data_IF_441426271549
#
_entry.id   IF_441426271549
#
_cell.length_a   1.000
_cell.length_b   1.000
_cell.length_c   1.000
_cell.angle_alpha   90.00
_cell.angle_beta   90.00
_cell.angle_gamma   90.00
#
_symmetry.space_group_name_H-M   'P 1'
#
loop_
_entity.id
_entity.type
_entity.pdbx_description
1 polymer ?
#
# COMPACT_ATOMS: atom_id res chain seq x y z
N UNK A 1 -45.22 33.65 45.20
CA UNK A 1 -43.90 33.11 45.31
C UNK A 1 -43.91 31.85 44.36
N UNK A 2 -45.40 31.42 43.47
CA UNK A 2 -45.43 30.43 43.10
C UNK A 2 -44.98 29.50 41.49
N UNK A 3 -45.18 30.44 40.72
CA UNK A 3 -44.86 29.64 39.22
C UNK A 3 -43.61 28.70 39.02
N UNK A 4 -42.59 29.22 39.76
CA UNK A 4 -41.38 28.25 39.89
C UNK A 4 -41.68 26.62 40.33
N UNK A 5 -42.40 26.62 41.33
CA UNK A 5 -43.20 24.99 41.82
C UNK A 5 -43.50 23.98 40.85
N UNK A 6 -44.17 24.23 39.77
CA UNK A 6 -45.01 23.71 38.59
C UNK A 6 -44.08 23.17 37.57
N UNK A 7 -42.53 23.53 37.25
CA UNK A 7 -41.88 23.86 36.31
C UNK A 7 -41.14 22.50 36.74
N UNK A 8 -40.96 21.93 37.92
CA UNK A 8 -40.10 20.80 38.63
C UNK A 8 -40.15 19.75 37.91
N UNK A 9 -41.39 19.38 37.82
CA UNK A 9 -41.67 17.70 37.20
C UNK A 9 -41.63 17.50 35.54
N UNK A 10 -41.09 19.01 34.80
CA UNK A 10 -41.39 19.21 32.88
C UNK A 10 -39.46 19.02 32.92
N UNK A 11 -38.83 19.17 34.08
CA UNK A 11 -37.34 19.16 33.63
C UNK A 11 -36.74 17.61 33.23
N UNK A 12 -37.40 16.94 34.40
CA UNK A 12 -36.81 15.41 34.48
C UNK A 12 -37.48 14.96 32.94
N UNK A 13 -39.16 15.29 32.65
CA UNK A 13 -39.95 14.26 30.91
C UNK A 13 -39.39 15.45 29.74
N UNK A 14 -38.33 16.83 30.08
CA UNK A 14 -37.82 17.29 28.63
C UNK A 14 -36.69 16.66 28.84
N UNK A 15 -36.01 16.55 29.99
CA UNK A 15 -34.30 15.95 30.14
C UNK A 15 -34.52 14.51 29.48
N UNK A 16 -35.29 13.45 29.51
CA UNK A 16 -35.81 11.91 29.36
C UNK A 16 -36.40 12.00 27.97
N UNK A 17 -37.47 12.93 27.63
CA UNK A 17 -37.40 12.73 26.31
C UNK A 17 -36.02 13.46 24.91
N UNK A 18 -35.14 14.14 25.59
CA UNK A 18 -34.07 15.09 24.80
C UNK A 18 -33.04 13.52 24.90
N UNK A 19 -33.54 12.43 25.43
CA UNK A 19 -31.81 11.99 25.78
C UNK A 19 -32.51 10.55 25.07
N UNK A 20 -34.01 10.24 24.92
CA UNK A 20 -34.57 9.39 23.91
C UNK A 20 -34.41 9.54 22.43
N UNK A 21 -34.73 11.09 22.27
CA UNK A 21 -34.07 11.69 20.86
C UNK A 21 -32.96 11.56 20.59
N UNK A 22 -31.47 11.57 21.39
CA UNK A 22 -30.61 11.68 21.34
C UNK A 22 -29.95 10.02 21.04
N UNK A 23 -30.72 8.98 21.79
CA UNK A 23 -30.62 7.65 21.36
C UNK A 23 -31.35 7.08 20.60
N UNK A 24 -32.40 7.55 20.08
CA UNK A 24 -33.06 6.91 18.46
C UNK A 24 -32.08 7.56 17.50
N UNK A 25 -31.95 8.71 17.41
CA UNK A 25 -30.80 9.43 16.33
C UNK A 25 -29.54 9.03 16.59
N UNK A 26 -28.84 8.24 17.34
CA UNK A 26 -27.17 8.08 17.52
C UNK A 26 -26.73 8.10 16.47
N UNK A 27 -27.15 7.41 15.28
CA UNK A 27 -26.70 6.82 14.08
C UNK A 27 -26.81 6.92 13.11
N UNK A 28 -27.56 7.95 12.91
CA UNK A 28 -27.58 9.55 11.95
C UNK A 28 -27.03 10.88 12.15
N UNK A 29 -26.74 11.23 13.83
CA UNK A 29 -26.18 12.16 13.92
C UNK A 29 -24.95 12.70 13.74
N UNK A 30 -24.30 11.30 13.63
CA UNK A 30 -22.74 11.27 13.91
C UNK A 30 -22.02 10.37 12.48
N UNK A 31 -21.50 11.17 11.18
CA UNK A 31 -20.83 11.24 10.58
C UNK A 31 -19.65 10.31 10.42
N UNK A 32 -19.71 8.85 10.83
CA UNK A 32 -18.83 7.93 11.04
C UNK A 32 -17.35 8.29 10.11
N UNK A 33 -17.43 9.31 9.09
CA UNK A 33 -16.39 9.00 8.11
C UNK A 33 -15.40 10.00 8.70
N UNK A 34 -14.11 9.73 8.41
CA UNK A 34 -13.09 10.74 8.73
C UNK A 34 -12.83 11.82 7.64
N UNK A 35 -13.65 11.78 6.36
CA UNK A 35 -13.92 13.00 5.18
C UNK A 35 -14.86 13.55 5.94
N UNK A 36 -16.09 13.54 6.60
CA UNK A 36 -17.06 13.99 7.00
C UNK A 36 -16.33 15.73 7.99
N UNK A 37 -15.11 15.50 8.55
CA UNK A 37 -14.78 16.82 8.91
C UNK A 37 -13.73 17.42 7.82
N UNK A 38 -13.48 17.00 6.69
CA UNK A 38 -13.44 18.26 6.07
C UNK A 38 -14.05 18.70 5.53
N UNK A 39 -14.22 20.13 5.11
CA UNK A 39 -15.50 21.46 4.82
C UNK A 39 -15.45 21.70 3.28
N UNK A 40 -15.44 20.29 2.42
CA UNK A 40 -15.50 20.21 1.29
C UNK A 40 -16.93 19.82 0.99
N UNK A 41 -17.67 20.19 -0.23
CA UNK A 41 -18.63 19.54 -0.49
C UNK A 41 -18.39 18.62 -1.20
N UNK A 42 -20.08 18.09 -1.05
CA UNK A 42 -20.46 16.41 -2.30
C UNK A 42 -19.37 16.61 -3.97
N UNK A 43 -19.97 17.44 -4.54
CA UNK A 43 -19.05 17.98 -5.91
C UNK A 43 -17.87 17.95 -6.17
N UNK A 44 -17.04 18.75 -4.68
CA UNK A 44 -15.53 18.97 -4.94
C UNK A 44 -14.85 17.26 -4.48
N UNK A 45 -15.61 16.75 -3.84
CA UNK A 45 -14.77 15.01 -3.65
C UNK A 45 -15.17 14.39 -4.51
N UNK A 46 -16.79 14.50 -5.40
CA UNK A 46 -16.73 13.42 -6.90
C UNK A 46 -15.76 13.81 -7.91
N UNK A 47 -15.39 14.76 -7.52
CA UNK A 47 -14.55 15.54 -8.72
C UNK A 47 -13.11 14.79 -8.63
N UNK A 48 -12.91 14.95 -7.36
CA UNK A 48 -11.20 14.56 -6.25
C UNK A 48 -11.35 13.18 -6.77
N UNK A 49 -11.88 12.77 -6.41
CA UNK A 49 -12.58 11.20 -6.50
C UNK A 49 -11.97 10.67 -7.86
N UNK A 50 -12.52 11.56 -8.67
CA UNK A 50 -12.56 11.06 -10.54
C UNK A 50 -11.73 11.15 -11.19
N UNK A 51 -10.96 12.82 -10.44
CA UNK A 51 -8.92 13.07 -10.63
C UNK A 51 -8.43 11.88 -10.49
N UNK A 52 -8.17 11.34 -9.16
CA UNK A 52 -7.77 10.28 -8.49
C UNK A 52 -7.21 9.07 -9.74
N UNK A 53 -8.74 8.75 -10.19
CA UNK A 53 -8.82 7.98 -10.91
C UNK A 53 -8.58 7.98 -12.27
N UNK A 54 -8.70 9.02 -12.83
CA UNK A 54 -8.01 9.49 -14.11
C UNK A 54 -5.89 8.97 -14.13
N UNK A 55 -5.44 9.21 -12.82
CA UNK A 55 -4.02 9.70 -12.07
C UNK A 55 -3.84 7.73 -12.38
N UNK A 56 -4.39 7.01 -12.27
CA UNK A 56 -4.76 5.72 -11.77
C UNK A 56 -4.41 5.84 -10.21
N UNK A 57 -4.51 4.51 -9.63
CA UNK A 57 -4.79 4.51 -7.97
C UNK A 57 -3.23 4.26 -7.18
N UNK A 58 -2.54 6.10 -7.15
CA UNK A 58 -1.71 6.71 -6.43
C UNK A 58 -1.75 6.38 -4.76
N UNK A 59 -2.93 5.87 -4.53
CA UNK A 59 -3.58 6.29 -2.84
C UNK A 59 -2.82 4.50 -2.87
N UNK A 60 -1.57 5.13 -1.33
CA UNK A 60 -0.99 3.82 -0.88
C UNK A 60 -2.51 2.83 0.78
N UNK A 61 -3.09 2.82 -0.45
CA UNK A 61 -4.48 2.93 0.84
C UNK A 61 -4.11 1.09 0.90
N UNK A 62 -3.82 0.22 0.08
CA UNK A 62 -3.17 -0.80 0.06
C UNK A 62 -1.52 -1.05 0.56
N UNK A 63 -1.20 -2.08 1.57
CA UNK A 63 0.22 -1.72 1.86
C UNK A 63 0.48 -3.60 2.10
N UNK A 64 1.23 -4.33 1.40
CA UNK A 64 2.20 -5.10 1.98
C UNK A 64 3.17 -5.29 2.24
N UNK A 65 3.44 -5.80 4.14
CA UNK A 65 4.19 -5.71 4.65
C UNK A 65 4.89 -6.86 5.38
N UNK A 66 5.80 -6.49 5.67
CA UNK A 66 6.90 -7.81 6.51
C UNK A 66 8.62 -6.93 6.80
N UNK A 67 8.98 -7.94 8.01
CA UNK A 67 9.93 -7.60 8.55
C UNK A 67 11.28 -8.72 7.82
N UNK A 68 12.35 -8.03 8.28
CA UNK A 68 13.39 -8.73 7.71
C UNK A 68 14.68 -8.43 8.24
N UNK A 69 15.62 -9.36 8.75
CA UNK A 69 16.41 -8.95 9.76
C UNK A 69 18.16 -8.10 8.54
N UNK A 70 17.72 -8.12 7.59
CA UNK A 70 19.00 -7.16 7.16
C UNK A 70 18.51 -6.90 5.35
N UNK A 71 18.89 -5.76 4.85
CA UNK A 71 18.63 -5.44 3.64
C UNK A 71 18.60 -6.23 2.47
N UNK A 72 19.20 -7.40 2.38
CA UNK A 72 19.41 -8.47 1.89
C UNK A 72 18.12 -9.90 1.60
N UNK A 73 18.02 -9.90 3.08
CA UNK A 73 16.86 -10.95 3.25
C UNK A 73 15.50 -9.91 2.71
N UNK A 74 15.29 -8.56 3.12
CA UNK A 74 14.04 -7.70 2.72
C UNK A 74 13.84 -7.66 1.34
N UNK A 75 15.32 -7.98 0.45
CA UNK A 75 15.11 -7.86 -0.96
C UNK A 75 15.01 -8.87 -1.50
N UNK A 76 15.70 -9.95 -1.59
CA UNK A 76 14.83 -11.66 -1.55
C UNK A 76 13.95 -11.74 -1.22
N UNK A 77 13.73 -11.83 -0.05
CA UNK A 77 11.83 -11.56 0.49
C UNK A 77 11.42 -10.97 -0.12
N UNK A 78 11.03 -10.19 -1.02
CA UNK A 78 10.47 -8.80 -1.99
C UNK A 78 10.49 -9.62 -3.10
N UNK A 79 11.38 -10.12 -3.82
CA UNK A 79 11.56 -10.67 -4.57
C UNK A 79 10.60 -11.77 -4.82
N UNK A 80 10.63 -12.79 -4.00
CA UNK A 80 9.72 -13.74 -3.58
C UNK A 80 7.88 -13.28 -3.65
N UNK A 81 7.85 -12.48 -3.16
CA UNK A 81 6.44 -11.77 -3.12
C UNK A 81 6.09 -11.08 -4.12
N UNK A 82 6.80 -10.39 -4.79
CA UNK A 82 6.39 -10.03 -6.23
C UNK A 82 6.35 -11.09 -7.00
N UNK A 83 6.98 -12.15 -6.90
CA UNK A 83 6.52 -13.61 -8.02
C UNK A 83 5.15 -14.13 -7.54
N UNK A 84 4.93 -14.40 -6.16
CA UNK A 84 3.08 -14.89 -5.83
C UNK A 84 2.38 -13.73 -6.02
N UNK A 85 2.45 -12.27 -6.01
CA UNK A 85 1.32 -11.72 -6.07
C UNK A 85 1.49 -11.33 -8.02
N UNK A 86 2.65 -11.59 -8.70
CA UNK A 86 2.36 -11.02 -10.53
C UNK A 86 0.87 -12.25 -11.01
N UNK A 87 0.98 -13.01 -10.68
CA UNK A 87 -0.31 -13.88 -11.05
C UNK A 87 -1.81 -13.07 -10.64
N UNK A 88 -2.00 -12.39 -9.52
CA UNK A 88 -2.60 -11.80 -8.90
C UNK A 88 -3.13 -10.55 -9.93
N UNK A 89 -1.85 -10.16 -10.07
CA UNK A 89 -2.45 -8.82 -11.47
C UNK A 89 -2.99 -9.81 -12.82
N UNK A 90 -2.06 -10.46 -12.90
CA UNK A 90 -2.52 -10.94 -14.33
C UNK A 90 -4.33 -11.55 -14.34
N UNK A 91 -4.78 -11.88 -13.27
CA UNK A 91 -6.07 -12.29 -13.01
C UNK A 91 -6.81 -10.96 -12.61
N UNK A 92 -6.42 -9.86 -12.43
CA UNK A 92 -6.96 -8.59 -12.42
C UNK A 92 -7.59 -8.35 -11.08
N UNK A 93 -6.93 -9.32 -9.54
CA UNK A 93 -7.32 -9.06 -8.47
C UNK A 93 -7.00 -8.14 -7.77
N UNK A 94 -5.68 -7.73 -8.47
CA UNK A 94 -5.02 -6.26 -7.88
C UNK A 94 -4.46 -5.97 -9.46
N UNK A 95 -4.65 -4.13 -9.42
CA UNK A 95 -4.36 -3.85 -10.78
C UNK A 95 -2.57 -3.62 -10.54
N UNK A 96 -1.71 -4.35 -9.66
CA UNK A 96 -0.08 -3.91 -10.21
C UNK A 96 0.04 -4.14 -8.48
N UNK A 97 1.40 -3.73 -8.21
CA UNK A 97 2.45 -3.67 -6.95
C UNK A 97 3.30 -3.23 -6.50
N UNK A 98 4.15 -2.29 -6.42
CA UNK A 98 5.53 -1.72 -6.10
C UNK A 98 6.18 -2.45 -5.15
N UNK A 99 7.60 -3.06 -5.97
CA UNK A 99 8.20 -3.58 -4.73
C UNK A 99 9.74 -2.93 -5.11
N UNK A 100 10.49 -3.24 -3.91
CA UNK A 100 11.62 -2.40 -3.49
C UNK A 100 12.61 -3.60 -4.69
N UNK A 101 12.49 -4.68 -4.59
CA UNK A 101 13.68 -5.42 -5.31
C UNK A 101 13.12 -5.34 -6.78
N UNK A 102 12.46 -4.35 -7.61
CA UNK A 102 12.19 -4.04 -8.81
C UNK A 102 13.20 -2.76 -9.02
N UNK A 103 13.11 -1.98 -8.15
CA UNK A 103 14.32 -1.04 -8.15
C UNK A 103 15.95 -1.01 -7.64
N UNK A 104 16.04 -2.18 -6.68
CA UNK A 104 17.39 -2.16 -6.64
C UNK A 104 16.94 -4.45 -6.30
N UNK A 105 17.15 -5.12 -7.35
CA UNK A 105 17.54 -6.26 -7.06
C UNK A 105 18.24 -6.71 -6.24
N UNK A 106 18.16 -7.89 -5.38
CA UNK A 106 19.06 -8.46 -4.51
C UNK A 106 20.54 -8.92 -5.10
N UNK A 107 21.40 -8.87 -4.19
CA UNK A 107 22.92 -9.36 -4.55
C UNK A 107 23.20 -10.93 -5.43
N UNK A 108 21.99 -12.08 -4.69
CA UNK A 108 21.62 -12.87 -5.28
C UNK A 108 20.96 -12.79 -7.08
N UNK A 109 19.96 -12.24 -7.19
CA UNK A 109 19.45 -11.85 -8.27
C UNK A 109 20.27 -11.23 -9.03
N UNK A 110 20.92 -10.23 -8.51
CA UNK A 110 21.99 -9.64 -9.31
C UNK A 110 23.38 -10.41 -10.11
N UNK A 111 23.76 -11.22 -9.38
CA UNK A 111 24.93 -12.52 -9.45
C UNK A 111 24.42 -13.13 -10.63
N UNK A 112 23.25 -14.20 -10.26
CA UNK A 112 22.21 -14.98 -11.46
C UNK A 112 22.30 -14.19 -12.29
N UNK A 113 21.51 -13.12 -12.51
CA UNK A 113 21.54 -11.97 -13.58
C UNK A 113 23.03 -11.95 -14.66
N UNK A 114 24.22 -11.71 -14.16
CA UNK A 114 25.75 -11.87 -14.41
C UNK A 114 26.06 -13.07 -15.02
N UNK A 115 25.47 -13.84 -13.78
CA UNK A 115 26.23 -15.29 -14.74
C UNK A 115 24.90 -16.06 -16.10
N UNK A 116 23.99 -15.59 -16.33
CA UNK A 116 23.49 -15.66 -16.89
C UNK A 116 23.78 -15.23 -18.39
N UNK A 117 24.30 -14.18 -18.17
CA UNK A 117 25.08 -13.36 -19.57
C UNK A 117 26.01 -14.42 -20.14
N UNK A 118 26.22 -14.74 -21.63
CA UNK A 118 26.99 -15.69 -22.34
C UNK A 118 28.28 -14.88 -22.57
N UNK A 119 29.06 -15.98 -22.43
CA UNK A 119 30.71 -15.08 -23.30
C UNK A 119 30.20 -14.70 -24.49
N UNK A 120 30.99 -13.48 -24.64
CA UNK A 120 30.97 -12.72 -26.43
C UNK A 120 31.05 -13.45 -27.80
N UNK A 121 31.78 -14.95 -27.41
CA UNK A 121 31.46 -15.68 -28.81
C UNK A 121 30.39 -16.17 -28.63
N UNK A 122 30.36 -16.48 -27.94
CA UNK A 122 28.78 -17.45 -27.93
C UNK A 122 27.72 -16.24 -28.00
N UNK A 123 27.81 -15.37 -27.33
CA UNK A 123 26.87 -14.16 -27.99
C UNK A 123 27.02 -13.44 -29.41
N UNK A 124 28.12 -13.47 -29.75
CA UNK A 124 28.30 -13.15 -31.30
C UNK A 124 27.52 -14.52 -32.15
N UNK A 125 27.40 -15.45 -31.95
CA UNK A 125 27.45 -16.86 -33.16
C UNK A 125 25.87 -16.83 -32.34
N UNK A 126 24.80 -16.49 -31.28
CA UNK A 126 23.76 -16.52 -31.14
C UNK A 126 23.28 -15.04 -31.92
N UNK A 127 24.00 -13.94 -32.14
CA UNK A 127 23.61 -12.70 -32.58
C UNK A 127 23.85 -13.29 -33.99
N UNK A 128 24.55 -13.71 -34.65
CA UNK A 128 24.55 -13.65 -36.18
C UNK A 128 23.58 -14.74 -36.52
N UNK A 129 23.48 -15.59 -35.86
CA UNK A 129 22.02 -16.58 -36.17
C UNK A 129 20.46 -15.81 -36.37
N UNK A 130 20.47 -15.30 -35.11
CA UNK A 130 18.94 -14.13 -35.13
C UNK A 130 19.02 -13.82 -36.05
N UNK A 131 19.93 -12.51 -36.35
CA UNK A 131 20.10 -11.84 -37.44
C UNK A 131 19.98 -11.96 -39.15
N UNK A 132 19.95 -13.16 -38.99
CA UNK A 132 20.00 -13.69 -40.67
C UNK A 132 18.70 -13.67 -41.09
N UNK A 133 17.17 -13.30 -40.74
CA UNK A 133 15.85 -12.68 -41.00
C UNK A 133 16.06 -11.72 -40.99
N UNK A 134 17.00 -10.35 -40.87
CA UNK A 134 16.23 -9.35 -40.28
C UNK A 134 17.53 -8.19 -41.20
N UNK A 135 16.71 -6.71 -41.53
CA UNK A 135 17.70 -6.11 -41.96
C UNK A 135 18.76 -5.27 -41.49
N UNK A 136 19.33 -5.74 -40.44
CA UNK A 136 19.98 -5.50 -39.19
C UNK A 136 21.42 -6.06 -39.74
N UNK A 137 22.31 -5.41 -39.46
CA UNK A 137 23.89 -5.79 -39.85
C UNK A 137 24.70 -6.26 -38.58
N UNK A 138 25.32 -7.35 -38.14
CA UNK A 138 25.81 -7.90 -37.18
C UNK A 138 26.85 -6.64 -36.77
N UNK A 139 27.57 -6.09 -36.98
CA UNK A 139 28.97 -5.50 -37.37
C UNK A 139 28.57 -3.98 -36.18
N UNK A 140 27.16 -3.51 -36.49
CA UNK A 140 26.76 -2.46 -36.02
C UNK A 140 26.46 -2.48 -34.47
N UNK A 141 26.60 -4.02 -34.15
CA UNK A 141 26.13 -4.79 -33.01
C UNK A 141 27.14 -4.82 -31.76
N UNK A 142 28.46 -4.34 -32.30
CA UNK A 142 29.46 -4.18 -31.13
C UNK A 142 29.21 -3.71 -30.34
N UNK A 143 28.94 -2.59 -29.93
CA UNK A 143 28.86 -1.86 -29.10
C UNK A 143 27.98 -2.82 -27.93
N UNK A 144 27.00 -3.26 -28.05
CA UNK A 144 25.97 -4.10 -27.37
C UNK A 144 26.76 -5.79 -26.96
N UNK A 145 27.44 -6.09 -27.64
CA UNK A 145 28.72 -7.12 -27.73
C UNK A 145 29.73 -6.39 -26.27
N UNK A 146 29.92 -5.72 -26.60
CA UNK A 146 31.22 -5.42 -25.50
C UNK A 146 30.30 -4.77 -23.87
N UNK A 147 29.42 -4.02 -24.26
CA UNK A 147 28.36 -3.33 -22.73
C UNK A 147 27.77 -4.91 -22.05
N UNK A 148 27.72 -6.53 -22.82
CA UNK A 148 27.65 -7.08 -22.27
C UNK A 148 28.40 -7.99 -21.08
N UNK A 149 29.57 -7.83 -22.19
CA UNK A 149 30.84 -8.40 -21.67
C UNK A 149 31.56 -7.27 -20.31
N UNK A 150 31.25 -6.41 -20.87
CA UNK A 150 31.65 -5.54 -19.15
C UNK A 150 30.32 -5.61 -18.35
N UNK A 151 29.36 -5.61 -18.38
CA UNK A 151 28.27 -6.33 -17.61
C UNK A 151 28.24 -7.04 -16.87
N UNK A 152 28.92 -8.52 -17.48
CA UNK A 152 29.23 -9.76 -16.47
C UNK A 152 30.30 -9.47 -15.58
N UNK A 153 31.58 -8.60 -15.50
CA UNK A 153 32.04 -8.11 -14.27
C UNK A 153 31.98 -7.24 -13.86
N UNK A 154 31.09 -6.17 -14.06
CA UNK A 154 30.23 -5.42 -13.21
C UNK A 154 29.87 -5.23 -11.30
N UNK A 155 30.64 -4.19 -11.20
CA UNK A 155 30.11 -4.23 -9.39
C UNK A 155 28.69 -4.41 -9.33
N UNK A 156 28.38 -5.03 -8.45
CA UNK A 156 27.11 -4.97 -8.00
C UNK A 156 26.10 -3.45 -7.87
N UNK A 157 24.87 -3.39 -7.90
CA UNK A 157 23.94 -1.93 -7.76
C UNK A 157 23.83 -2.08 -6.20
N UNK A 158 24.18 -0.99 -5.80
CA UNK A 158 24.41 -0.77 -4.17
C UNK A 158 23.29 -0.33 -4.10
N UNK A 159 22.44 0.57 -2.95
CA UNK A 159 21.71 1.41 -2.38
C UNK A 159 22.65 2.71 -2.51
N UNK A 160 24.19 2.94 -2.47
CA UNK A 160 24.70 3.90 -2.65
C UNK A 160 24.48 4.56 -3.98
N UNK A 161 24.43 3.52 -4.55
CA UNK A 161 24.53 4.44 -6.52
C UNK A 161 22.87 4.81 -6.44
N UNK A 162 21.88 4.79 -5.78
CA UNK A 162 20.49 5.46 -5.62
C UNK A 162 20.42 6.72 -5.25
N UNK A 163 21.91 6.71 -3.88
CA UNK A 163 21.26 8.50 -3.52
C UNK A 163 21.44 9.27 -4.21
N UNK A 164 20.55 10.09 -3.68
CA UNK A 164 20.50 11.58 -4.76
C UNK A 164 19.27 11.52 -5.86
N UNK A 165 18.96 10.33 -6.06
CA UNK A 165 18.07 10.24 -7.34
C UNK A 165 16.69 10.07 -6.49
N UNK A 166 15.40 10.01 -7.55
CA UNK A 166 14.50 9.66 -7.77
C UNK A 166 13.99 8.49 -7.34
N UNK A 167 15.04 7.01 -7.57
CA UNK A 167 14.78 5.89 -7.36
C UNK A 167 15.03 6.15 -5.85
N UNK A 168 15.79 6.23 -5.54
CA UNK A 168 16.42 6.34 -4.46
C UNK A 168 15.66 6.94 -2.55
N UNK A 169 14.76 7.90 -3.48
CA UNK A 169 13.78 8.41 -2.37
C UNK A 169 12.44 7.40 -2.35
N UNK A 170 12.11 6.52 -3.52
CA UNK A 170 11.35 5.73 -3.73
C UNK A 170 11.63 4.16 -3.35
N UNK A 171 12.87 4.19 -3.74
CA UNK A 171 13.25 2.72 -2.54
C UNK A 171 13.47 3.02 -0.99
N UNK A 172 13.71 4.17 -0.65
CA UNK A 172 13.88 4.55 0.57
C UNK A 172 12.18 4.19 1.14
N UNK A 173 11.03 4.56 0.79
CA UNK A 173 9.63 4.51 1.33
C UNK A 173 9.24 3.51 1.20
N UNK A 174 9.96 2.16 0.62
CA UNK A 174 9.57 0.79 0.55
C UNK A 174 10.57 0.00 1.43
N UNK A 175 11.46 0.54 1.69
CA UNK A 175 12.74 -0.04 2.73
C UNK A 175 13.01 0.56 3.83
N UNK A 176 12.46 0.60 5.19
CA UNK A 176 12.44 1.71 6.17
C UNK A 176 13.34 0.75 6.96
N UNK A 177 15.18 1.24 7.29
CA UNK A 177 15.77 1.17 7.93
C UNK A 177 15.65 1.31 9.59
N UNK A 178 15.36 0.20 9.94
CA UNK A 178 15.20 0.49 12.10
C UNK A 178 16.31 -0.10 12.82
N UNK A 179 16.61 0.06 13.95
CA UNK A 179 17.87 -0.39 14.38
C UNK A 179 18.44 -1.79 14.22
N UNK A 180 17.33 -2.64 14.16
CA UNK A 180 17.44 -4.45 14.46
C UNK A 180 17.34 -4.85 13.50
N UNK A 181 16.39 -4.39 12.27
CA UNK A 181 16.11 -4.92 11.01
C UNK A 181 15.56 -3.72 10.24
N UNK A 182 15.01 -4.29 9.20
CA UNK A 182 14.39 -3.86 7.96
C UNK A 182 13.14 -4.26 7.72
N UNK A 183 11.68 -2.89 7.85
CA UNK A 183 10.45 -3.14 7.63
C UNK A 183 10.31 -2.70 5.75
N UNK A 184 9.35 -3.57 5.13
CA UNK A 184 9.25 -3.68 4.11
C UNK A 184 7.92 -2.94 3.86
N UNK A 185 7.85 -2.25 3.02
CA UNK A 185 6.65 -1.89 2.49
C UNK A 185 6.36 -2.32 0.72
N UNK A 186 5.01 -2.54 0.60
CA UNK A 186 4.93 -2.52 -0.93
C UNK A 186 3.35 -2.32 -1.19
N UNK A 187 3.49 -1.08 -1.83
CA UNK A 187 1.92 -0.62 -2.10
C UNK A 187 1.58 -1.61 -3.56
N UNK A 188 0.27 -1.39 -3.08
CA UNK A 188 -0.75 -2.91 -3.91
C UNK A 188 -1.88 -1.26 -4.58
N UNK A 189 -1.81 -1.68 -5.93
CA UNK A 189 -2.88 -0.87 -6.78
C UNK A 189 -4.31 -1.44 -7.06
N UNK A 190 -4.79 -0.88 -6.60
CA UNK A 190 -6.72 -1.62 -7.09
C UNK A 190 -6.96 -2.06 -8.43
N UNK A 191 -7.42 -2.56 -8.88
CA UNK A 191 -7.89 -2.80 -10.06
C UNK A 191 -8.72 -2.09 -10.70
N UNK A 192 -8.52 -1.47 -12.29
CA UNK A 192 -9.50 -0.76 -12.87
C UNK A 192 -10.51 -1.30 -12.95
N UNK A 193 -11.22 -2.42 -12.69
CA UNK A 193 -12.75 -3.18 -12.60
C UNK A 193 -12.88 -2.40 -11.11
N UNK A 194 -12.13 -2.56 -10.26
CA UNK A 194 -12.79 -1.97 -8.71
C UNK A 194 -12.42 -0.62 -8.52
N UNK A 195 -12.55 0.15 -9.57
CA UNK A 195 -11.95 1.20 -8.97
C UNK A 195 -13.22 2.56 -8.78
N UNK A 196 -14.65 1.86 -9.28
CA UNK A 196 -15.21 2.33 -8.54
C UNK A 196 -15.85 1.87 -7.20
N UNK A 197 -15.43 0.75 -6.94
CA UNK A 197 -15.40 0.24 -5.06
C UNK A 197 -14.46 0.78 -4.55
N UNK A 198 -12.96 0.76 -5.29
CA UNK A 198 -11.80 0.89 -4.40
C UNK A 198 -11.49 0.19 -3.29
N UNK A 199 -11.55 -1.06 -3.63
CA UNK A 199 -11.54 -2.07 -2.82
C UNK A 199 -10.65 -3.62 -3.63
N UNK A 200 -9.77 -3.70 -2.52
CA UNK A 200 -8.75 -5.28 -3.01
C UNK A 200 -9.45 -6.00 -2.21
N UNK A 201 -9.65 -6.93 -2.94
CA UNK A 201 -10.05 -8.58 -2.54
C UNK A 201 -9.16 -9.06 -1.21
N UNK A 202 -8.69 -8.14 -0.08
CA UNK A 202 -7.52 -8.46 1.27
C UNK A 202 -7.25 -9.97 1.38
N UNK A 203 -8.76 -10.86 1.37
CA UNK A 203 -8.88 -12.26 1.85
C UNK A 203 -8.19 -13.09 0.64
N UNK A 204 -8.57 -12.65 -0.53
CA UNK A 204 -7.84 -13.52 -1.56
C UNK A 204 -6.38 -13.22 -1.44
N UNK A 205 -6.03 -12.18 -1.45
CA UNK A 205 -4.51 -12.14 -1.53
C UNK A 205 -3.35 -12.56 -0.01
N UNK A 206 -4.27 -12.49 0.89
CA UNK A 206 -3.54 -13.31 2.07
C UNK A 206 -3.51 -14.63 2.37
N UNK A 207 -4.88 -15.33 1.68
CA UNK A 207 -4.87 -16.49 1.68
C UNK A 207 -3.71 -17.05 0.60
N UNK A 208 -3.59 -16.67 -0.96
CA UNK A 208 -2.40 -16.88 -1.80
C UNK A 208 -0.78 -16.52 -0.64
N UNK A 209 -0.63 -15.51 -0.27
CA UNK A 209 0.63 -15.80 0.26
C UNK A 209 0.37 -16.72 1.35
N UNK A 210 -0.42 -17.32 2.16
CA UNK A 210 -0.12 -17.79 2.87
C UNK A 210 -0.07 -19.42 2.61
N UNK A 211 -0.93 -19.56 1.12
CA UNK A 211 -0.65 -20.95 0.30
C UNK A 211 1.00 -20.92 -0.25
N UNK A 212 1.49 -20.54 -0.40
CA UNK A 212 3.15 -19.74 -1.04
C UNK A 212 3.94 -19.73 0.40
N UNK A 213 3.53 -20.20 1.60
CA UNK A 213 4.51 -19.93 2.97
C UNK A 213 5.10 -18.64 3.16
N UNK A 214 4.43 -18.34 2.60
CA UNK A 214 4.46 -16.37 3.69
C UNK A 214 3.69 -16.07 4.35
N UNK A 215 3.46 -16.67 5.83
CA UNK A 215 2.53 -16.49 6.46
C UNK A 215 2.82 -14.49 7.00
N UNK A 216 4.03 -14.50 7.47
CA UNK A 216 4.73 -13.63 8.12
C UNK A 216 4.55 -11.92 7.07
N UNK A 217 3.92 -11.80 5.86
CA UNK A 217 2.97 -10.79 5.07
C UNK A 217 2.01 -10.66 5.75
N UNK A 218 1.41 -9.56 5.93
CA UNK A 218 0.41 -8.48 6.14
C UNK A 218 -0.38 -7.71 5.56
N UNK A 219 -1.30 -7.98 4.48
CA UNK A 219 -1.61 -6.84 3.78
C UNK A 219 -2.50 -5.84 4.46
N UNK A 220 -2.35 -4.59 4.40
CA UNK A 220 -2.97 -3.61 5.69
C UNK A 220 -4.04 -2.92 4.17
N UNK A 221 -5.46 -2.10 4.58
CA UNK A 221 -5.85 -1.45 4.63
C UNK A 221 -5.47 -0.13 4.91
N UNK A 222 -4.93 0.64 5.14
CA UNK A 222 -4.48 2.10 5.65
C UNK A 222 -5.96 2.67 6.10
N UNK A 223 -6.78 2.78 5.24
CA UNK A 223 -7.88 3.93 5.38
C UNK A 223 -8.82 2.94 6.46
N UNK A 224 -9.14 1.76 6.56
CA UNK A 224 -9.95 1.21 6.90
C UNK A 224 -9.54 1.16 8.40
N UNK A 225 -8.58 0.44 8.81
CA UNK A 225 -7.67 0.65 9.68
C UNK A 225 -7.50 2.22 10.36
N UNK A 226 -6.96 3.34 9.82
CA UNK A 226 -7.27 4.92 10.56
C UNK A 226 -8.10 4.58 10.86
N UNK A 227 -9.64 4.63 9.91
CA UNK A 227 -11.03 4.69 10.48
C UNK A 227 -11.68 4.16 11.70
N UNK A 228 -11.14 2.81 11.73
CA UNK A 228 -11.40 1.59 13.02
C UNK A 228 -10.54 2.35 14.03
N UNK A 229 -9.78 2.83 14.42
CA UNK A 229 -8.87 3.40 15.29
C UNK A 229 -9.63 4.49 16.12
N UNK A 230 -10.16 5.67 15.18
CA UNK A 230 -10.89 6.78 15.51
C UNK A 230 -12.27 6.80 16.18
N UNK A 231 -13.21 5.73 15.33
CA UNK A 231 -14.11 4.65 15.68
C UNK A 231 -14.08 4.68 17.12
N UNK A 232 -13.11 4.01 17.53
CA UNK A 232 -12.91 2.89 18.71
C UNK A 232 -12.50 4.15 20.04
N UNK A 233 -11.97 5.20 19.70
CA UNK A 233 -11.83 6.18 20.33
C UNK A 233 -12.95 7.04 20.67
N UNK A 234 -13.42 7.72 19.82
CA UNK A 234 -15.46 8.31 19.89
C UNK A 234 -15.68 7.46 20.26
N UNK A 235 -15.89 5.94 20.72
CA UNK A 235 -16.89 5.20 20.88
C UNK A 235 -16.36 5.31 22.82
N UNK A 236 -15.38 5.83 22.93
CA UNK A 236 -14.54 5.67 24.64
C UNK A 236 -14.92 6.71 24.50
N UNK A 237 -14.82 8.05 24.08
CA UNK A 237 -15.24 9.27 24.44
C UNK A 237 -16.47 9.81 24.91
N UNK A 238 -17.47 9.06 24.10
CA UNK A 238 -19.03 9.29 24.29
C UNK A 238 -19.44 8.43 25.66
N UNK A 239 -18.66 7.12 25.53
CA UNK A 239 -19.22 6.27 27.03
C UNK A 239 -18.58 6.85 27.99
N UNK A 240 -17.47 7.45 28.32
CA UNK A 240 -16.56 8.37 29.60
C UNK A 240 -17.36 9.76 29.77
N UNK A 241 -17.63 10.19 28.44
CA UNK A 241 -18.47 11.45 28.82
C UNK A 241 -19.94 11.29 28.89
N UNK A 242 -20.45 10.28 28.58
CA UNK A 242 -22.23 10.20 29.29
C UNK A 242 -22.19 9.54 30.79
N UNK A 243 -21.21 8.70 30.95
CA UNK A 243 -20.64 8.37 32.51
C UNK A 243 -20.06 9.77 33.12
N UNK A 244 -19.27 10.74 32.54
CA UNK A 244 -19.11 11.22 33.89
C UNK A 244 -20.46 12.25 33.71
N UNK A 245 -21.43 12.88 32.18
CA UNK A 245 -22.43 13.57 32.30
C UNK A 245 -23.30 12.90 33.28
N UNK A 246 -23.76 11.61 33.79
CA UNK A 246 -24.53 10.58 34.39
C UNK A 246 -24.07 11.02 36.51
N UNK A 247 -22.23 11.12 36.62
CA UNK A 247 -22.27 11.35 37.60
C UNK A 247 -22.66 12.80 38.09
N UNK A 248 -22.53 13.88 37.36
CA UNK A 248 -22.94 14.83 37.85
C UNK A 248 -23.96 15.11 38.04
N UNK A 249 -24.75 14.41 37.04
CA UNK A 249 -26.58 14.94 37.42
C UNK A 249 -27.36 13.73 38.42
N UNK A 250 -26.51 12.88 39.27
CA UNK A 250 -26.75 11.84 40.22
C UNK A 250 -26.29 12.57 41.54
#
# INVERSE_FOLDING_TARGET
MDRCARAWPLIPVITALAAVVLFVHRDDMWDKRLTALSPIGKQQYALDASLRADFGDTGVRYVASFIAPDQEAALQLSERVAGVLQPLVDENVIGGFHAPSRLLPSEKTQRAHQAALPPKNILRANLDSALRALPLQADKLGGFIADAEAARTRPLLTRDALKGTSLGILLGSMLIQRDHDVLVLMPLQTAAQYAERDRIDIDRVTAVLQEHQLPHITVIDLLEETTNIFDSYMHQILLLSGLGSLAIAA
#
